data_IF_136624454181
#
_entry.id   IF_136624454181
#
_cell.length_a   1.000
_cell.length_b   1.000
_cell.length_c   1.000
_cell.angle_alpha   90.00
_cell.angle_beta   90.00
_cell.angle_gamma   90.00
#
_symmetry.space_group_name_H-M   'P 1'
#
loop_
_entity.id
_entity.type
_entity.pdbx_description
1 polymer ?
#
# COMPACT_ATOMS: atom_id res chain seq x y z
N UNK A 1 -4.17 -14.67 9.00
CA UNK A 1 -4.22 -14.52 7.57
C UNK A 1 -4.45 -13.01 7.11
N UNK A 2 -4.19 -12.54 6.26
CA UNK A 2 -4.32 -11.08 5.83
C UNK A 2 -5.66 -10.81 5.30
N UNK A 3 -6.51 -9.91 5.81
CA UNK A 3 -7.92 -9.47 4.99
C UNK A 3 -7.68 -7.97 5.05
N UNK A 4 -9.01 -7.49 4.83
CA UNK A 4 -9.17 -5.92 4.52
C UNK A 4 -9.45 -5.55 6.11
N UNK A 5 -10.22 -6.25 7.29
CA UNK A 5 -10.03 -5.40 8.49
C UNK A 5 -9.02 -5.52 8.79
N UNK A 6 -7.94 -6.23 8.37
CA UNK A 6 -6.52 -6.68 9.56
C UNK A 6 -4.98 -6.22 8.65
N UNK A 7 -5.66 -5.55 7.25
CA UNK A 7 -4.19 -5.24 5.95
C UNK A 7 -3.15 -4.58 7.11
N UNK A 8 -3.89 -3.52 6.92
CA UNK A 8 -2.79 -2.41 7.51
C UNK A 8 -2.14 -2.62 8.82
N UNK A 9 -1.89 -3.74 9.42
CA UNK A 9 -0.83 -4.41 10.80
C UNK A 9 -0.48 -5.71 9.93
N UNK A 10 -0.88 -5.81 8.86
CA UNK A 10 -0.10 -7.01 8.06
C UNK A 10 1.19 -6.60 7.36
N UNK A 11 2.04 -7.62 6.99
CA UNK A 11 2.85 -7.90 5.93
C UNK A 11 2.66 -6.99 4.20
N UNK A 12 3.28 -6.11 3.99
CA UNK A 12 2.67 -5.76 2.61
C UNK A 12 3.95 -5.74 1.40
N UNK A 13 4.94 -6.20 1.55
CA UNK A 13 6.02 -6.64 1.05
C UNK A 13 5.85 -7.79 0.13
N UNK A 14 5.98 -8.32 -1.06
CA UNK A 14 4.96 -9.47 -1.41
C UNK A 14 3.77 -9.22 -2.08
N UNK A 15 3.07 -7.89 -2.11
CA UNK A 15 1.22 -8.12 -2.49
C UNK A 15 1.94 -7.17 -3.68
N UNK A 16 0.70 -7.78 -4.37
CA UNK A 16 0.70 -6.62 -5.71
C UNK A 16 -0.57 -5.53 -5.74
N UNK A 17 0.04 -4.35 -5.97
CA UNK A 17 -0.23 -2.98 -6.10
C UNK A 17 -0.46 -2.20 -7.00
N UNK A 18 -1.53 -1.25 -7.36
CA UNK A 18 -2.10 -0.30 -8.39
C UNK A 18 -1.86 0.94 -7.36
N UNK A 19 -1.36 2.02 -7.43
CA UNK A 19 -1.60 3.43 -6.93
C UNK A 19 -2.66 3.92 -7.93
N UNK A 20 -3.85 3.92 -7.29
CA UNK A 20 -5.24 4.30 -7.90
C UNK A 20 -5.46 5.98 -7.57
N UNK A 21 -4.40 6.97 -6.76
CA UNK A 21 -4.52 8.19 -6.74
C UNK A 21 -3.38 8.70 -6.25
N UNK A 22 -2.53 9.75 -6.55
CA UNK A 22 -1.84 10.41 -6.17
C UNK A 22 -1.60 12.19 -5.77
N UNK A 23 -0.97 12.81 -5.34
CA UNK A 23 -0.93 14.12 -5.77
C UNK A 23 -0.37 14.32 -6.84
N UNK A 24 1.18 13.55 -6.99
CA UNK A 24 1.84 13.57 -8.49
C UNK A 24 0.90 12.50 -9.35
N UNK A 25 0.79 13.38 -10.53
CA UNK A 25 0.01 12.97 -11.49
C UNK A 25 0.75 11.70 -12.44
N UNK A 26 2.01 12.12 -12.08
CA UNK A 26 2.74 10.91 -12.75
C UNK A 26 2.89 9.49 -12.41
N UNK A 27 2.64 9.33 -10.69
CA UNK A 27 2.34 8.30 -10.02
C UNK A 27 1.24 7.42 -10.00
N UNK A 28 0.42 8.05 -10.79
CA UNK A 28 -1.43 7.46 -10.64
C UNK A 28 -1.05 6.24 -12.37
N UNK A 29 -1.46 4.95 -11.31
CA UNK A 29 -1.60 4.34 -12.88
C UNK A 29 -0.24 3.54 -12.94
N UNK A 30 0.86 3.49 -11.72
CA UNK A 30 1.91 2.62 -11.10
C UNK A 30 1.21 1.54 -10.52
N UNK A 31 1.55 0.45 -11.06
CA UNK A 31 1.32 -1.10 -10.98
C UNK A 31 2.53 -2.24 -10.80
N UNK A 32 2.66 -3.12 -9.90
CA UNK A 32 3.87 -3.70 -10.00
C UNK A 32 3.38 -4.81 -8.54
N UNK A 33 4.69 -4.91 -7.75
CA UNK A 33 4.93 -5.74 -6.55
C UNK A 33 5.55 -4.88 -5.72
N UNK A 34 4.70 -5.22 -4.32
CA UNK A 34 5.77 -4.10 -3.11
C UNK A 34 6.77 -5.05 -2.99
N UNK A 35 8.27 -4.48 -3.18
CA UNK A 35 9.75 -4.93 -2.74
C UNK A 35 10.00 -4.60 -1.33
N UNK A 36 9.51 -3.43 -0.86
CA UNK A 36 9.84 -2.60 0.27
C UNK A 36 9.58 -1.47 0.74
N UNK A 37 9.51 -1.41 1.98
CA UNK A 37 8.29 -0.67 2.69
C UNK A 37 9.08 0.18 3.89
N UNK A 38 9.04 1.58 3.70
CA UNK A 38 9.83 2.96 4.69
C UNK A 38 8.52 3.20 5.90
N UNK A 39 9.09 4.09 6.50
CA UNK A 39 8.01 4.85 7.16
C UNK A 39 6.62 5.53 6.41
N UNK A 40 7.68 6.31 5.17
CA UNK A 40 6.80 7.34 4.45
C UNK A 40 6.79 6.12 3.26
N UNK A 41 7.27 5.52 2.61
CA UNK A 41 7.53 5.06 1.01
C UNK A 41 6.94 3.43 1.40
N UNK A 42 6.18 3.08 -0.08
CA UNK A 42 6.49 1.97 -0.60
C UNK A 42 7.25 1.92 -1.79
N UNK A 43 7.73 0.67 -1.67
CA UNK A 43 8.89 0.50 -2.82
C UNK A 43 8.09 -0.55 -3.74
N UNK A 44 7.67 0.10 -5.00
CA UNK A 44 7.28 -0.86 -5.82
C UNK A 44 8.16 -1.19 -7.44
N UNK A 45 8.12 -2.84 -7.34
CA UNK A 45 9.03 -3.15 -8.66
C UNK A 45 7.72 -3.29 -9.82
N UNK A 46 8.45 -3.05 -10.87
CA UNK A 46 7.52 -2.49 -11.81
C UNK A 46 7.82 -3.12 -13.50
N UNK A 47 7.52 -3.56 -13.98
CA UNK A 47 7.96 -3.83 -15.61
C UNK A 47 9.06 -2.70 -15.97
N UNK A 48 9.12 -1.43 -15.69
CA UNK A 48 10.10 -0.31 -15.87
C UNK A 48 10.60 -0.22 -14.87
N UNK A 49 11.29 -0.83 -14.15
CA UNK A 49 11.74 -0.68 -12.79
C UNK A 49 11.38 -0.58 -11.54
N UNK A 50 12.07 -0.38 -10.59
CA UNK A 50 11.76 0.58 -9.31
C UNK A 50 11.13 1.65 -9.34
N UNK A 51 10.26 1.82 -8.33
CA UNK A 51 9.41 3.39 -7.89
C UNK A 51 9.18 3.45 -6.85
N UNK A 52 9.92 4.39 -6.51
CA UNK A 52 9.16 5.03 -4.77
C UNK A 52 8.31 5.42 -4.47
N UNK A 53 7.39 5.37 -3.81
CA UNK A 53 6.25 5.85 -3.81
C UNK A 53 5.76 6.94 -2.57
N UNK A 54 5.23 8.04 -2.49
CA UNK A 54 4.92 8.53 -1.10
C UNK A 54 3.71 8.18 -0.58
N UNK A 55 3.52 7.42 0.41
CA UNK A 55 2.46 6.79 1.06
C UNK A 55 1.14 8.03 1.63
N UNK A 56 1.92 9.29 2.21
CA UNK A 56 1.30 10.53 2.39
C UNK A 56 1.02 10.86 0.77
N UNK A 57 -0.58 11.24 0.59
CA UNK A 57 -1.02 11.41 -0.40
C UNK A 57 -1.25 10.98 -1.54
N UNK A 58 -1.27 9.66 -1.28
CA UNK A 58 -1.64 8.62 -2.55
C UNK A 58 -2.48 7.57 -2.05
N UNK A 59 -3.38 6.66 -2.85
CA UNK A 59 -4.18 5.64 -2.81
C UNK A 59 -4.16 5.03 -3.43
N UNK A 60 -3.98 3.72 -2.76
CA UNK A 60 -3.36 2.34 -3.32
C UNK A 60 -4.23 1.38 -3.03
N UNK A 61 -4.28 0.70 -4.45
CA UNK A 61 -5.22 -0.75 -4.22
C UNK A 61 -4.41 -2.26 -4.54
N UNK A 62 -5.15 -2.65 -3.38
CA UNK A 62 -3.87 -3.78 -2.95
C UNK A 62 -4.60 -5.33 -3.02
N UNK A 63 -4.16 -6.05 -3.79
CA UNK A 63 -4.71 -7.18 -4.24
C UNK A 63 -4.01 -8.22 -2.75
N UNK A 64 -4.99 -8.71 -1.77
CA UNK A 64 -5.09 -9.64 -1.38
C UNK A 64 -4.75 -11.50 -1.41
N UNK A 65 -3.85 -11.86 -0.74
CA UNK A 65 -4.15 -13.37 -1.19
C UNK A 65 -5.21 -14.19 -1.21
N UNK A 66 -6.19 -14.05 -0.63
CA UNK A 66 -7.76 -13.99 -0.99
C UNK A 66 -8.46 -13.95 -1.79
N UNK A 67 -7.86 -13.33 -2.81
CA UNK A 67 -8.59 -12.12 -4.03
C UNK A 67 -8.96 -10.94 -3.70
N UNK A 68 -9.05 -10.88 -2.25
CA UNK A 68 -9.78 -9.40 -2.50
C UNK A 68 -9.11 -8.40 -2.59
N UNK A 69 -9.60 -7.42 -3.46
CA UNK A 69 -9.27 -6.18 -3.99
C UNK A 69 -9.42 -4.89 -2.48
N UNK A 70 -8.61 -4.41 -2.22
CA UNK A 70 -8.52 -3.13 -0.78
C UNK A 70 -7.97 -2.18 -1.12
N UNK A 71 -8.82 -0.96 -1.16
CA UNK A 71 -8.83 0.10 -1.43
C UNK A 71 -8.27 0.92 0.17
N UNK A 72 -6.63 1.29 -0.29
CA UNK A 72 -6.42 2.44 0.89
C UNK A 72 -6.02 3.44 0.53
N UNK A 73 -5.92 5.10 1.70
CA UNK A 73 -5.71 6.01 2.20
C UNK A 73 -4.16 5.56 2.84
N UNK A 74 -3.03 5.84 1.81
CA UNK A 74 -2.05 5.80 2.52
C UNK A 74 -1.21 6.63 3.66
N UNK A 75 -2.52 7.32 3.97
CA UNK A 75 -2.27 8.68 4.94
C UNK A 75 -1.97 7.75 6.16
N UNK A 76 -3.10 6.68 6.11
CA UNK A 76 -3.11 6.02 7.37
C UNK A 76 -1.74 5.05 7.72
N UNK A 77 -1.22 4.56 6.75
CA UNK A 77 0.07 3.64 6.69
C UNK A 77 1.21 4.76 6.99
N UNK A 78 1.31 5.50 7.58
CA UNK A 78 2.44 6.38 7.48
C UNK A 78 3.43 6.03 8.67
N UNK A 79 4.05 5.08 8.78
CA UNK A 79 4.32 4.43 10.03
C UNK A 79 5.36 3.22 9.10
N UNK A 80 6.24 3.09 10.10
CA UNK A 80 7.50 1.86 9.62
C UNK A 80 6.43 0.73 9.83
N UNK A 81 7.17 -0.43 9.27
CA UNK A 81 6.11 -1.86 9.05
C UNK A 81 6.06 -2.14 10.56
N UNK A 82 6.74 -2.45 11.43
CA UNK A 82 7.16 -2.98 13.02
C UNK A 82 6.07 -1.63 13.73
N UNK A 83 6.00 -0.87 13.54
CA UNK A 83 4.91 0.26 13.74
C UNK A 83 3.33 -0.37 13.80
N UNK A 84 2.96 -0.63 12.50
CA UNK A 84 2.03 -0.62 11.84
C UNK A 84 1.18 -1.68 12.70
N UNK A 85 1.66 -2.93 13.11
CA UNK A 85 1.03 -3.99 14.08
C UNK A 85 0.26 -3.86 14.86
N UNK A 86 -0.11 -3.08 15.26
CA UNK A 86 -1.28 -2.12 16.41
C UNK A 86 -2.27 -1.42 15.69
N UNK A 87 -2.09 -1.31 14.23
CA UNK A 87 -3.39 -0.42 13.51
C UNK A 87 -4.67 -1.80 13.38
N UNK A 88 -5.31 -0.77 14.25
CA UNK A 88 -7.16 -1.35 13.77
C UNK A 88 -7.83 -0.39 12.61
N UNK A 89 -7.40 0.54 11.86
CA UNK A 89 -8.39 1.57 11.53
C UNK A 89 -9.14 0.85 10.00
N UNK A 90 -10.48 1.03 10.56
CA UNK A 90 -11.38 0.62 9.36
C UNK A 90 -11.97 1.72 8.74
N UNK A 91 -11.79 3.00 9.19
CA UNK A 91 -12.64 4.67 8.39
C UNK A 91 -12.09 4.55 7.41
N UNK A 92 -10.83 4.34 6.54
CA UNK A 92 -10.57 4.27 5.46
C UNK A 92 -9.65 3.26 4.38
N UNK A 93 -10.82 2.15 4.39
CA UNK A 93 -10.44 1.30 3.86
C UNK A 93 -11.48 0.62 2.84
N UNK A 94 -12.07 0.37 1.77
CA UNK A 94 -12.84 0.50 1.14
C UNK A 94 -12.73 -0.56 0.40
#
# INVERSE_FOLDING_TARGET
MISPQNVLGHELIGLDILVSGAANPNHRGICGRIIDETKNLLVIETTRGVKRIQKMHSTFRVLLPGGELVEIDGSVMVLAPERRINLHEKKRIT
#
